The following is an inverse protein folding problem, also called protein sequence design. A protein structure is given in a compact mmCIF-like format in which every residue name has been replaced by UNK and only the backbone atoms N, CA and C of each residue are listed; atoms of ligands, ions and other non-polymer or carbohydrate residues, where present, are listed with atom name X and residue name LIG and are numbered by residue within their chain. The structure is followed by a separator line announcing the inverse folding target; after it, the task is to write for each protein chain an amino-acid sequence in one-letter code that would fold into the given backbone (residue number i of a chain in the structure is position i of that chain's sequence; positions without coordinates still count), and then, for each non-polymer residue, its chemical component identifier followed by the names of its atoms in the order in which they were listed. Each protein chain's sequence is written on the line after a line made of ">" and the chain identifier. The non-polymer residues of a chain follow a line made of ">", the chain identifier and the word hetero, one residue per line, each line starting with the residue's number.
data_IF_719229656916
#
_entry.id   IF_719229656916
#
_cell.length_a   1.000
_cell.length_b   1.000
_cell.length_c   1.000
_cell.angle_alpha   90.00
_cell.angle_beta   90.00
_cell.angle_gamma   90.00
#
_symmetry.space_group_name_H-M   'P 1'
#
loop_
_entity.id
_entity.type
_entity.pdbx_description
1 polymer ?
#
# COMPACT_ATOMS: atom_id res chain seq x y z
N UNK A 1 25.61 6.62 4.92
CA UNK A 1 25.85 6.73 3.77
C UNK A 1 26.44 8.07 2.85
N UNK A 2 25.36 8.60 3.34
CA UNK A 2 26.42 10.04 2.87
C UNK A 2 28.12 10.56 2.80
N UNK A 3 28.03 10.39 3.82
CA UNK A 3 29.47 10.02 4.32
C UNK A 3 30.97 9.49 3.28
N UNK A 4 30.09 8.00 3.26
CA UNK A 4 30.51 6.74 2.42
C UNK A 4 30.21 6.55 0.68
N UNK A 5 29.74 7.97 0.35
CA UNK A 5 29.58 8.20 -1.13
C UNK A 5 28.19 6.76 -1.49
N UNK A 6 27.59 6.32 -0.54
CA UNK A 6 26.95 5.14 -0.89
C UNK A 6 25.45 5.43 -0.92
N UNK A 7 25.28 6.89 -0.78
CA UNK A 7 23.79 7.22 -0.73
C UNK A 7 23.09 6.85 -2.26
N UNK A 8 22.22 6.19 -2.19
CA UNK A 8 21.40 6.42 -3.89
C UNK A 8 20.66 7.79 -3.83
N UNK A 9 20.10 8.36 -2.94
CA UNK A 9 19.31 9.66 -2.99
C UNK A 9 19.95 11.00 -3.20
N UNK A 10 19.69 11.43 -4.99
CA UNK A 10 19.80 12.23 -5.70
C UNK A 10 18.94 13.81 -6.09
N UNK A 11 19.31 14.51 -4.67
CA UNK A 11 18.56 15.56 -4.46
C UNK A 11 18.41 16.36 -6.12
N UNK A 12 19.71 16.74 -6.95
CA UNK A 12 19.75 17.61 -7.92
C UNK A 12 20.85 17.00 -8.77
N UNK A 13 20.71 17.51 -9.63
CA UNK A 13 22.03 16.94 -10.81
C UNK A 13 23.31 17.60 -10.38
N UNK A 14 23.60 18.50 -9.49
CA UNK A 14 24.43 18.79 -9.16
C UNK A 14 25.01 18.28 -7.92
N UNK A 15 24.76 17.57 -7.28
CA UNK A 15 25.34 16.59 -6.13
C UNK A 15 26.26 17.72 -5.14
N UNK A 16 25.80 18.67 -4.94
CA UNK A 16 26.93 19.25 -3.86
C UNK A 16 27.38 18.90 -2.53
N UNK A 17 26.69 17.75 -1.94
CA UNK A 17 26.73 17.47 -0.70
C UNK A 17 28.23 16.27 -1.02
N UNK A 18 28.05 15.34 -2.41
CA UNK A 18 28.88 14.09 -2.41
C UNK A 18 30.24 14.99 -3.16
N UNK A 19 30.08 16.19 -3.87
CA UNK A 19 30.94 16.73 -4.39
C UNK A 19 32.37 17.83 -3.57
N UNK A 20 31.24 18.32 -2.49
CA UNK A 20 32.37 18.55 -0.76
C UNK A 20 32.68 17.58 -0.54
N UNK A 21 32.02 16.23 -0.43
CA UNK A 21 32.83 15.28 0.17
C UNK A 21 34.31 14.93 -0.51
N UNK A 22 34.01 14.51 -1.91
CA UNK A 22 35.49 14.39 -2.49
C UNK A 22 36.19 15.53 -2.29
N UNK A 23 36.27 16.47 -2.11
CA UNK A 23 37.50 17.65 -2.13
C UNK A 23 37.82 17.44 -0.29
N UNK A 24 36.93 17.38 0.77
CA UNK A 24 37.27 16.69 1.61
C UNK A 24 38.35 16.04 1.62
N UNK A 25 37.84 14.41 1.38
CA UNK A 25 38.55 13.32 1.46
C UNK A 25 39.69 13.62 1.14
N UNK A 26 39.40 14.26 -0.54
CA UNK A 26 41.17 14.40 -1.22
C UNK A 26 42.32 15.10 -0.32
N UNK A 27 41.71 16.07 0.41
CA UNK A 27 42.78 16.96 1.26
C UNK A 27 43.40 16.18 2.27
N UNK A 28 42.46 15.01 2.80
CA UNK A 28 42.43 14.25 4.23
C UNK A 28 43.86 13.34 3.76
N UNK A 29 43.11 12.44 2.34
CA UNK A 29 44.13 11.66 1.51
C UNK A 29 45.39 12.47 1.55
N UNK A 30 45.64 13.72 0.96
CA UNK A 30 46.73 14.27 0.98
C UNK A 30 47.70 15.26 2.01
N UNK A 31 46.95 14.27 3.10
CA UNK A 31 48.22 14.71 4.30
C UNK A 31 48.42 13.18 4.83
N UNK A 32 47.53 12.52 4.30
CA UNK A 32 48.50 10.79 4.97
C UNK A 32 50.00 10.90 4.12
N UNK A 33 50.62 9.80 4.88
CA UNK A 33 51.97 9.50 4.43
C UNK A 33 52.51 8.24 4.56
N UNK A 34 53.31 8.03 3.53
CA UNK A 34 54.01 6.40 3.56
C UNK A 34 52.77 5.18 3.36
N UNK A 35 53.24 4.07 3.83
CA UNK A 35 52.05 3.34 3.31
C UNK A 35 50.51 3.30 3.35
N UNK A 36 50.18 4.57 3.94
CA UNK A 36 48.82 4.57 4.99
C UNK A 36 47.88 5.43 3.32
N UNK A 37 49.23 6.34 2.70
CA UNK A 37 48.39 6.81 1.42
C UNK A 37 48.12 6.22 0.17
N UNK A 38 49.10 5.14 -0.21
CA UNK A 38 48.85 4.10 -1.07
C UNK A 38 48.00 3.09 -0.67
N UNK A 39 47.40 2.83 0.48
CA UNK A 39 46.61 1.84 1.17
C UNK A 39 45.16 2.42 0.64
N UNK A 40 44.92 4.15 0.79
CA UNK A 40 43.54 4.25 0.65
C UNK A 40 43.56 5.10 -0.58
N UNK A 41 44.24 5.07 -1.64
CA UNK A 41 44.60 4.80 -3.00
C UNK A 41 42.83 5.70 -3.71
N UNK A 42 42.13 6.92 -4.48
CA UNK A 42 41.29 6.72 -5.08
C UNK A 42 40.79 5.65 -6.16
N UNK A 43 39.54 5.49 -6.16
CA UNK A 43 39.54 4.71 -7.91
C UNK A 43 39.46 5.46 -8.92
N UNK A 44 38.99 5.04 -10.33
CA UNK A 44 39.38 5.65 -11.69
C UNK A 44 38.39 7.44 -11.29
N UNK A 45 36.92 7.11 -10.38
CA UNK A 45 36.58 8.50 -10.67
C UNK A 45 36.66 9.31 -9.27
N UNK A 46 38.17 9.15 -8.50
CA UNK A 46 38.63 10.39 -7.70
C UNK A 46 37.55 9.96 -6.48
N UNK A 47 37.41 8.68 -6.00
CA UNK A 47 36.80 8.66 -5.04
C UNK A 47 37.73 7.44 -3.95
N UNK A 48 37.80 8.42 -2.68
CA UNK A 48 38.63 7.21 -1.38
C UNK A 48 37.40 6.24 -1.18
N UNK A 49 37.11 5.11 -1.60
CA UNK A 49 36.13 5.02 -0.81
C UNK A 49 36.31 4.00 0.62
N UNK A 50 37.49 3.10 0.46
CA UNK A 50 38.39 2.53 1.43
C UNK A 50 38.33 3.30 3.47
N UNK A 51 39.09 4.81 2.44
CA UNK A 51 39.05 6.24 3.25
C UNK A 51 37.46 6.59 3.78
N UNK A 52 37.15 6.49 3.54
CA UNK A 52 35.48 7.09 3.72
C UNK A 52 34.91 6.15 4.86
N UNK A 53 35.02 4.88 4.67
CA UNK A 53 34.57 3.60 4.95
C UNK A 53 35.16 3.41 6.33
N UNK A 54 36.47 3.57 6.78
CA UNK A 54 37.45 3.81 7.72
C UNK A 54 37.06 4.89 8.80
N UNK A 55 37.46 5.95 7.68
CA UNK A 55 36.78 7.06 8.83
C UNK A 55 35.54 7.36 9.19
N UNK A 56 34.57 6.57 8.66
CA UNK A 56 32.99 6.27 9.29
C UNK A 56 32.99 5.23 10.26
N UNK A 57 33.57 4.43 10.41
CA UNK A 57 34.19 3.40 11.41
C UNK A 57 34.74 3.93 12.86
N UNK A 58 35.90 4.47 12.12
CA UNK A 58 36.10 5.31 13.30
C UNK A 58 35.51 6.70 14.03
N UNK A 59 34.46 7.21 13.65
CA UNK A 59 33.82 8.24 14.00
C UNK A 59 32.67 8.32 14.43
N UNK A 60 31.66 6.57 13.83
CA UNK A 60 30.27 6.56 14.34
C UNK A 60 29.84 6.72 15.44
N UNK A 61 30.17 6.53 16.55
CA UNK A 61 30.17 6.93 18.13
C UNK A 61 30.17 8.12 18.42
N UNK A 62 31.38 9.42 17.70
CA UNK A 62 30.96 10.41 17.47
C UNK A 62 29.99 11.32 16.88
N UNK A 63 29.19 10.76 15.93
CA UNK A 63 28.15 10.81 15.05
C UNK A 63 27.21 10.73 15.74
N UNK A 64 26.93 9.59 16.36
CA UNK A 64 25.61 9.15 17.26
C UNK A 64 25.42 9.93 18.62
N UNK A 65 26.73 10.20 19.42
CA UNK A 65 26.39 11.24 20.12
C UNK A 65 25.82 12.54 19.68
N UNK A 66 26.20 13.00 18.92
CA UNK A 66 26.01 14.83 18.24
C UNK A 66 24.07 14.23 18.05
N UNK A 67 23.89 13.21 17.06
CA UNK A 67 22.28 12.88 16.72
C UNK A 67 21.70 12.74 17.95
N UNK A 68 21.96 12.25 19.14
CA UNK A 68 21.49 11.98 20.30
C UNK A 68 21.44 12.96 21.26
N UNK A 69 22.35 14.49 20.86
CA UNK A 69 22.52 15.19 22.10
C UNK A 69 21.18 15.69 22.82
N UNK A 70 19.88 15.90 22.15
CA UNK A 70 18.93 16.63 22.25
C UNK A 70 17.54 15.42 22.61
N UNK A 71 17.73 13.87 22.60
CA UNK A 71 17.06 13.20 23.17
C UNK A 71 16.77 13.10 24.64
N UNK A 72 15.12 13.13 24.75
CA UNK A 72 14.46 13.11 26.17
C UNK A 72 15.33 11.68 26.78
N UNK A 73 15.65 12.10 28.24
CA UNK A 73 16.02 11.13 28.78
C UNK A 73 15.69 9.50 29.10
N UNK A 74 14.11 9.46 28.88
CA UNK A 74 13.50 8.42 28.82
C UNK A 74 13.28 7.37 27.56
N UNK A 75 13.08 7.72 26.13
CA UNK A 75 13.71 7.46 24.80
C UNK A 75 14.92 6.51 25.00
N UNK A 76 14.65 4.92 24.84
CA UNK A 76 15.80 4.16 24.45
C UNK A 76 15.49 3.44 23.12
N UNK A 77 16.81 2.77 22.95
CA UNK A 77 16.93 2.14 21.34
C UNK A 77 16.78 0.91 22.09
N UNK A 78 15.35 -0.10 20.87
CA UNK A 78 15.64 -1.47 21.99
C UNK A 78 15.71 -2.22 20.02
N UNK A 79 16.41 -3.62 20.36
CA UNK A 79 16.66 -4.59 19.31
C UNK A 79 16.35 -5.93 19.76
N UNK A 80 15.44 -6.70 19.19
CA UNK A 80 15.14 -8.24 19.75
C UNK A 80 16.02 -9.10 18.98
N UNK A 81 17.03 -9.70 19.70
CA UNK A 81 18.15 -10.17 19.57
C UNK A 81 17.79 -11.66 19.16
N UNK A 82 16.47 -12.39 19.50
CA UNK A 82 16.28 -13.30 19.39
C UNK A 82 15.26 -13.74 19.97
N UNK A 83 14.09 -14.89 20.17
CA UNK A 83 12.89 -15.24 20.51
C UNK A 83 12.53 -14.16 21.48
N UNK A 84 13.51 -14.86 22.46
CA UNK A 84 13.38 -14.28 24.24
C UNK A 84 14.59 -13.34 24.85
N UNK A 85 14.74 -12.83 23.73
CA UNK A 85 16.35 -11.74 24.19
C UNK A 85 16.07 -10.42 23.33
N UNK A 86 15.46 -8.95 24.35
CA UNK A 86 15.63 -7.69 23.77
C UNK A 86 16.48 -7.35 24.38
N UNK A 87 16.89 -7.03 23.84
CA UNK A 87 18.66 -5.53 24.29
C UNK A 87 18.25 -4.04 23.89
N UNK A 88 18.25 -3.53 24.62
CA UNK A 88 18.24 -2.07 24.82
C UNK A 88 19.31 -0.86 25.53
N UNK A 89 18.87 -0.05 25.11
CA UNK A 89 20.39 1.48 25.58
C UNK A 89 19.51 1.42 27.01
N UNK A 90 20.35 1.35 28.34
CA UNK A 90 20.18 1.29 29.42
C UNK A 90 20.18 3.12 30.33
N UNK A 91 21.17 3.75 29.46
CA UNK A 91 21.45 4.92 29.96
C UNK A 91 20.74 6.24 29.48
N UNK A 92 19.15 5.66 29.08
CA UNK A 92 17.86 7.05 28.01
C UNK A 92 19.31 7.30 27.07
N UNK A 93 18.19 8.48 26.37
CA UNK A 93 18.53 9.47 25.31
C UNK A 93 19.60 8.14 23.99
N UNK A 94 18.62 7.56 23.90
CA UNK A 94 19.07 6.23 22.77
C UNK A 94 20.67 5.96 23.07
N UNK A 95 21.03 5.63 24.25
CA UNK A 95 22.07 5.31 24.87
C UNK A 95 23.13 6.53 24.19
N UNK A 96 22.92 7.54 24.38
CA UNK A 96 23.82 8.68 24.62
C UNK A 96 25.29 8.95 24.70
N UNK A 97 25.32 7.87 25.83
CA UNK A 97 26.50 8.19 27.11
C UNK A 97 27.26 6.43 27.30
N UNK A 98 26.89 5.68 26.64
CA UNK A 98 26.97 3.92 26.79
C UNK A 98 28.58 3.84 25.79
N UNK A 99 28.99 4.66 24.65
CA UNK A 99 30.09 4.98 24.36
C UNK A 99 29.97 3.60 22.72
N UNK A 100 29.09 2.70 23.22
CA UNK A 100 28.76 2.06 21.80
C UNK A 100 27.82 2.15 21.26
N UNK A 101 27.60 2.46 19.40
CA UNK A 101 26.30 2.43 18.54
C UNK A 101 25.65 1.96 19.49
N UNK A 102 24.20 1.77 19.56
CA UNK A 102 23.63 0.54 19.98
C UNK A 102 22.47 -0.22 18.46
N UNK A 103 22.57 0.28 17.28
CA UNK A 103 22.51 0.25 15.46
C UNK A 103 23.91 -0.72 15.03
N UNK A 104 23.29 -1.46 13.91
CA UNK A 104 23.92 -1.33 12.96
C UNK A 104 23.50 -1.39 11.91
N UNK A 105 22.69 -0.92 11.88
CA UNK A 105 21.36 -0.28 10.70
C UNK A 105 22.54 0.58 9.25
N UNK A 106 23.79 1.02 10.14
CA UNK A 106 24.65 1.85 9.04
C UNK A 106 25.50 0.85 7.91
N UNK A 107 25.24 -0.47 8.25
CA UNK A 107 26.25 -1.53 8.10
C UNK A 107 24.92 -2.22 7.03
N UNK A 108 23.69 -1.91 7.13
CA UNK A 108 22.58 -2.74 6.23
C UNK A 108 22.63 -1.81 4.97
N UNK A 109 22.18 -2.68 3.81
CA UNK A 109 21.89 -2.02 2.83
C UNK A 109 21.00 -1.01 2.59
N UNK A 110 21.28 0.14 1.81
CA UNK A 110 20.33 0.95 1.77
C UNK A 110 18.85 0.63 1.22
N UNK A 111 19.13 0.02 0.37
CA UNK A 111 18.00 -0.63 -0.25
C UNK A 111 16.93 -1.09 1.24
N UNK A 112 17.21 -2.11 1.61
CA UNK A 112 16.88 -2.60 2.01
C UNK A 112 16.33 -1.95 3.74
N UNK A 113 16.89 -1.43 4.15
CA UNK A 113 16.25 -0.18 5.31
C UNK A 113 15.06 0.71 5.05
N UNK A 114 15.32 1.42 3.60
CA UNK A 114 14.31 2.16 3.08
C UNK A 114 12.85 1.09 3.11
N UNK A 115 13.01 -0.01 2.15
CA UNK A 115 11.92 -0.85 2.12
C UNK A 115 11.25 -1.02 3.84
N UNK A 116 12.11 -1.90 4.78
CA UNK A 116 11.97 -1.57 6.29
C UNK A 116 11.01 -0.37 6.49
N UNK A 117 11.94 0.70 6.07
CA UNK A 117 10.61 1.89 6.59
C UNK A 117 9.65 2.29 6.24
N UNK A 118 9.82 2.12 4.44
CA UNK A 118 8.76 2.43 3.85
C UNK A 118 7.37 1.23 4.17
N UNK A 119 7.38 0.05 4.42
CA UNK A 119 6.88 -0.90 5.71
C UNK A 119 6.41 -0.17 6.77
N UNK A 120 6.74 0.03 7.70
CA UNK A 120 6.53 0.75 8.78
C UNK A 120 5.75 1.87 9.08
N UNK A 121 6.36 2.88 7.77
CA UNK A 121 5.71 4.23 7.54
C UNK A 121 4.13 4.15 7.23
N UNK A 122 4.13 3.42 6.02
CA UNK A 122 2.69 3.07 5.43
C UNK A 122 1.91 2.41 6.97
N UNK A 123 2.46 1.19 7.08
CA UNK A 123 1.19 0.79 8.17
C UNK A 123 0.63 1.68 8.71
N UNK A 124 1.91 2.43 9.74
CA UNK A 124 1.32 3.77 10.64
C UNK A 124 0.60 4.93 10.07
N UNK A 125 0.94 5.33 8.87
CA UNK A 125 -0.24 6.44 7.96
C UNK A 125 -1.16 5.55 7.32
N UNK A 126 -1.57 4.10 7.21
CA UNK A 126 -2.65 3.51 6.73
C UNK A 126 -3.68 3.58 8.07
N UNK A 127 -3.29 3.17 9.09
CA UNK A 127 -3.95 3.46 10.42
C UNK A 127 -4.73 4.73 10.93
N UNK A 128 -3.60 5.81 10.47
CA UNK A 128 -4.50 7.09 10.68
C UNK A 128 -5.61 7.88 9.47
N UNK A 129 -4.94 7.25 8.68
CA UNK A 129 -5.81 7.44 7.74
C UNK A 129 -7.17 7.03 7.44
N UNK A 130 -7.17 5.70 7.66
CA UNK A 130 -8.26 4.57 8.08
C UNK A 130 -9.00 5.29 9.01
N UNK A 131 -8.65 5.68 10.34
CA UNK A 131 -9.44 6.25 10.97
C UNK A 131 -10.28 7.54 10.58
N UNK A 132 -9.47 8.41 10.08
CA UNK A 132 -10.06 9.77 9.66
C UNK A 132 -11.30 9.27 8.50
N UNK A 133 -11.13 8.00 7.93
CA UNK A 133 -12.09 7.66 6.77
C UNK A 133 -13.16 7.18 7.67
N UNK A 134 -12.92 6.11 8.63
CA UNK A 134 -14.05 5.49 9.83
C UNK A 134 -14.68 6.69 10.27
N UNK A 135 -14.47 7.89 11.27
CA UNK A 135 -14.86 9.20 11.31
C UNK A 135 -16.10 9.96 10.74
N UNK A 136 -15.41 9.86 9.34
CA UNK A 136 -16.26 10.96 8.16
C UNK A 136 -16.95 9.78 7.65
N UNK A 137 -17.03 8.67 7.81
CA UNK A 137 -18.22 7.50 6.79
C UNK A 137 -19.00 6.83 7.69
N UNK A 138 -18.83 6.45 9.25
CA UNK A 138 -19.43 5.09 10.40
C UNK A 138 -19.18 6.26 11.66
N UNK A 139 -20.45 6.34 12.41
CA UNK A 139 -20.49 6.46 12.98
C UNK A 139 -21.79 6.09 14.18
N UNK A 140 -21.80 5.00 14.57
CA UNK A 140 -22.93 4.09 15.15
C UNK A 140 -24.07 5.09 16.22
N UNK A 141 -23.30 6.18 16.90
CA UNK A 141 -23.73 6.96 17.62
C UNK A 141 -24.87 8.34 16.99
N UNK A 142 -24.31 8.54 15.77
CA UNK A 142 -24.91 9.61 15.24
C UNK A 142 -26.13 9.01 14.28
N UNK A 143 -25.96 7.98 14.10
CA UNK A 143 -26.65 7.03 12.78
C UNK A 143 -25.88 7.33 11.48
N UNK A 144 -24.65 7.87 11.52
CA UNK A 144 -24.48 8.34 10.22
C UNK A 144 -23.39 6.63 9.82
N UNK A 145 -24.26 6.37 8.69
CA UNK A 145 -23.37 5.62 7.50
C UNK A 145 -23.56 5.57 6.09
N UNK A 146 -22.32 6.09 5.66
CA UNK A 146 -22.40 7.05 4.40
C UNK A 146 -21.35 6.04 3.57
N UNK A 147 -21.80 5.94 2.30
CA UNK A 147 -21.08 5.37 1.06
C UNK A 147 -19.61 6.47 0.45
N UNK A 148 -19.12 5.70 0.14
CA UNK A 148 -17.85 6.51 -0.78
C UNK A 148 -18.39 7.38 -1.68
N UNK A 149 -19.68 7.30 -2.57
CA UNK A 149 -20.67 8.15 -3.52
C UNK A 149 -20.77 9.30 -2.70
N UNK A 150 -20.78 9.32 -1.07
CA UNK A 150 -21.74 10.40 -0.39
C UNK A 150 -23.30 10.53 -0.08
N UNK A 151 -23.62 8.94 -0.64
CA UNK A 151 -24.72 8.51 -0.24
C UNK A 151 -24.95 8.09 1.23
N UNK A 152 -26.45 8.53 1.83
CA UNK A 152 -26.34 8.31 3.25
C UNK A 152 -27.38 6.91 3.25
N UNK A 153 -27.01 5.90 3.61
CA UNK A 153 -27.10 4.39 3.95
C UNK A 153 -28.22 4.24 4.67
N UNK A 154 -28.83 5.29 5.88
CA UNK A 154 -29.68 4.82 6.51
C UNK A 154 -31.02 5.01 5.68
N UNK A 155 -30.98 5.77 4.81
CA UNK A 155 -31.91 6.11 3.85
C UNK A 155 -31.99 5.91 2.23
N UNK A 156 -30.80 5.61 2.24
CA UNK A 156 -30.47 4.91 0.57
C UNK A 156 -30.93 3.35 0.46
N UNK A 157 -32.37 3.14 -0.74
CA UNK A 157 -32.50 1.89 -0.69
C UNK A 157 -32.27 1.73 -2.29
N UNK A 158 -31.24 0.81 -2.38
CA UNK A 158 -30.76 1.07 -3.81
C UNK A 158 -31.69 -0.13 -4.54
N UNK A 159 -32.00 -0.88 -4.15
CA UNK A 159 -33.30 -2.04 -4.53
C UNK A 159 -34.53 -1.33 -5.38
N UNK A 160 -35.32 -0.37 -4.28
CA UNK A 160 -36.12 0.76 -4.58
C UNK A 160 -35.26 2.22 -5.28
N UNK A 161 -34.48 2.12 -5.76
CA UNK A 161 -34.01 3.65 -6.57
C UNK A 161 -33.69 4.75 -5.77
N UNK A 162 -33.68 4.59 -4.61
CA UNK A 162 -33.68 5.57 -3.51
C UNK A 162 -32.15 5.54 -3.16
N UNK A 163 -31.59 6.73 -3.57
CA UNK A 163 -30.48 7.03 -3.12
C UNK A 163 -30.14 8.89 -2.86
N UNK A 164 -30.02 8.67 -1.53
CA UNK A 164 -30.33 10.03 -0.79
C UNK A 164 -28.94 10.39 -0.74
N UNK A 165 -28.72 11.73 -1.57
CA UNK A 165 -26.94 12.09 -1.17
C UNK A 165 -27.63 13.26 0.28
N UNK A 166 -26.73 13.36 0.96
CA UNK A 166 -26.93 14.74 2.30
C UNK A 166 -25.53 14.82 2.76
N UNK A 167 -25.41 16.52 2.69
CA UNK A 167 -23.96 16.96 2.94
C UNK A 167 -23.45 16.67 4.54
N UNK A 168 -23.80 15.86 4.92
CA UNK A 168 -22.77 14.74 5.72
C UNK A 168 -22.00 13.95 5.78
N UNK A 169 -22.48 13.35 4.52
CA UNK A 169 -21.64 11.97 3.84
C UNK A 169 -21.10 12.97 2.89
N UNK A 170 -20.89 13.96 2.25
CA UNK A 170 -19.70 14.85 1.44
C UNK A 170 -18.34 14.25 2.11
N UNK A 171 -18.68 14.63 3.57
CA UNK A 171 -16.97 14.13 3.53
C UNK A 171 -16.61 12.89 3.74
N UNK A 172 -17.11 12.19 4.02
CA UNK A 172 -16.85 10.55 3.42
C UNK A 172 -16.33 10.08 2.27
N UNK A 173 -17.09 11.02 0.91
CA UNK A 173 -16.61 10.70 -0.31
C UNK A 173 -15.98 11.70 -0.63
N UNK A 174 -15.14 12.11 0.17
CA UNK A 174 -13.75 13.55 -0.23
C UNK A 174 -12.79 12.37 0.66
N UNK A 175 -13.00 12.10 1.82
CA UNK A 175 -11.99 11.54 2.07
C UNK A 175 -11.64 9.57 1.64
N UNK A 176 -12.53 9.48 1.46
CA UNK A 176 -11.92 7.99 0.50
C UNK A 176 -11.24 8.08 -1.29
N UNK A 177 -11.96 9.10 -1.20
CA UNK A 177 -11.02 9.46 -2.59
C UNK A 177 -9.62 9.83 -2.54
N UNK A 178 -9.53 10.59 -1.57
CA UNK A 178 -7.78 10.82 -1.48
C UNK A 178 -7.55 9.99 -0.95
N UNK A 179 -8.13 8.73 -0.34
CA UNK A 179 -7.09 7.53 0.92
C UNK A 179 -7.01 6.84 -0.06
N UNK A 180 -8.00 6.59 -1.43
CA UNK A 180 -7.98 5.80 -2.74
C UNK A 180 -6.59 6.30 -3.57
N UNK A 181 -6.64 7.16 -3.68
CA UNK A 181 -5.49 7.86 -4.71
C UNK A 181 -3.80 8.05 -4.33
N UNK A 182 -3.85 8.03 -2.60
CA UNK A 182 -2.41 7.60 -1.79
C UNK A 182 -2.80 6.18 -1.66
N UNK A 183 -3.12 5.23 -1.82
CA UNK A 183 -3.46 3.78 -1.49
C UNK A 183 -2.76 3.31 -2.66
N UNK A 184 -3.51 3.53 -3.83
CA UNK A 184 -2.93 3.52 -5.11
C UNK A 184 -0.99 3.55 -5.65
N UNK A 185 -0.74 4.98 -5.06
CA UNK A 185 0.49 5.39 -5.37
C UNK A 185 1.39 4.69 -4.03
N UNK A 186 0.82 4.20 -2.97
CA UNK A 186 1.94 3.06 -2.06
C UNK A 186 1.66 1.62 -2.72
N UNK A 187 0.79 1.31 -3.38
CA UNK A 187 0.92 -0.20 -4.45
C UNK A 187 1.89 0.10 -5.26
N UNK A 188 1.66 1.36 -6.16
CA UNK A 188 2.97 1.55 -7.00
C UNK A 188 4.41 0.90 -6.34
N UNK A 189 4.97 1.79 -4.99
CA UNK A 189 5.84 1.86 -4.71
C UNK A 189 6.04 1.03 -3.98
N UNK A 190 5.16 -0.13 -3.20
CA UNK A 190 5.53 -1.52 -3.11
C UNK A 190 6.05 -2.09 -4.08
N UNK A 191 5.24 -2.84 -5.38
CA UNK A 191 5.46 -3.19 -6.62
C UNK A 191 6.85 -3.09 -6.66
N UNK A 192 7.55 -1.79 -7.13
CA UNK A 192 9.15 -1.12 -7.50
C UNK A 192 9.93 -1.65 -6.56
N UNK A 193 9.45 -1.81 -5.19
CA UNK A 193 10.58 -1.85 -4.24
C UNK A 193 10.47 -3.59 -4.39
N UNK A 194 9.53 -4.43 -4.61
CA UNK A 194 9.01 -5.65 -5.02
C UNK A 194 10.56 -5.90 -5.59
N UNK A 195 10.19 -5.81 -7.27
CA UNK A 195 11.01 -5.81 -8.06
C UNK A 195 12.81 -5.44 -7.69
N UNK A 196 12.45 -4.33 -7.06
CA UNK A 196 14.00 -4.43 -6.89
C UNK A 196 15.14 -5.24 -5.86
N UNK A 197 13.78 -6.02 -5.14
CA UNK A 197 14.43 -6.53 -4.23
C UNK A 197 14.55 -8.24 -4.77
N UNK A 198 13.84 -8.15 -5.77
CA UNK A 198 14.43 -9.75 -6.84
C UNK A 198 15.75 -9.50 -7.32
N UNK A 199 15.91 -8.09 -7.93
CA UNK A 199 16.82 -7.73 -8.79
C UNK A 199 18.45 -7.71 -7.87
N UNK A 200 17.85 -7.04 -6.49
CA UNK A 200 19.37 -7.40 -5.95
C UNK A 200 19.91 -8.92 -5.33
N UNK A 201 18.29 -10.01 -5.68
CA UNK A 201 18.99 -10.50 -4.78
C UNK A 201 19.07 -11.99 -5.97
N UNK A 202 18.87 -11.67 -7.28
CA UNK A 202 19.08 -12.54 -8.11
C UNK A 202 20.21 -12.41 -8.40
N UNK A 203 21.42 -11.49 -8.49
CA UNK A 203 22.45 -11.36 -8.54
C UNK A 203 22.90 -10.85 -9.90
N UNK A 204 21.80 -10.60 -10.71
CA UNK A 204 21.89 -9.89 -11.72
C UNK A 204 21.95 -8.64 -11.68
N UNK A 205 23.22 -7.64 -11.02
CA UNK A 205 23.42 -6.93 -11.21
C UNK A 205 23.60 -6.97 -12.88
N UNK A 206 23.52 -6.03 -14.11
CA UNK A 206 23.61 -6.17 -14.83
C UNK A 206 24.50 -6.13 -15.73
N UNK A 207 25.38 -7.21 -16.37
CA UNK A 207 27.32 -7.12 -16.81
C UNK A 207 27.48 -6.01 -17.73
N UNK A 208 26.40 -4.91 -17.68
CA UNK A 208 25.93 -3.56 -18.14
C UNK A 208 26.78 -2.57 -17.56
N UNK A 209 26.95 -2.23 -16.24
CA UNK A 209 27.52 -2.11 -15.18
C UNK A 209 28.89 -2.11 -15.57
N UNK A 210 29.64 -2.99 -16.59
CA UNK A 210 31.07 -2.97 -16.15
C UNK A 210 32.26 -1.97 -16.70
N UNK A 211 31.95 -1.35 -16.08
CA UNK A 211 33.49 0.09 -15.44
C UNK A 211 33.63 0.22 -14.11
N UNK A 212 32.95 -0.48 -13.60
CA UNK A 212 33.35 0.11 -11.71
C UNK A 212 33.81 -1.28 -10.68
N UNK A 213 35.06 -1.50 -10.60
CA UNK A 213 35.86 -2.29 -9.46
C UNK A 213 35.49 -1.86 -7.95
N UNK A 214 34.67 -1.17 -7.83
CA UNK A 214 34.15 -0.78 -6.46
C UNK A 214 34.08 -1.12 -5.71
N UNK A 215 34.78 -0.92 -4.50
CA UNK A 215 34.54 -1.46 -2.66
C UNK A 215 33.43 -1.63 -2.23
N UNK A 216 32.46 -0.57 -2.88
CA UNK A 216 30.95 -0.45 -2.68
C UNK A 216 29.98 -2.18 -3.10
N UNK A 217 30.41 -2.65 -4.25
CA UNK A 217 29.44 -3.62 -4.43
C UNK A 217 30.07 -4.62 -3.80
N UNK A 218 31.48 -4.44 -3.53
CA UNK A 218 31.85 -5.96 -2.63
C UNK A 218 31.24 -5.89 -1.01
N UNK A 219 31.31 -4.97 -0.87
CA UNK A 219 30.30 -4.90 0.54
C UNK A 219 29.36 -5.31 0.27
N UNK A 220 28.44 -4.65 -0.03
CA UNK A 220 26.77 -5.40 -0.28
C UNK A 220 26.70 -6.81 -0.41
N UNK A 221 27.41 -7.27 -1.31
CA UNK A 221 27.82 -8.89 -1.91
C UNK A 221 28.22 -9.51 -1.07
N UNK A 222 29.04 -9.15 0.20
CA UNK A 222 28.96 -9.90 1.58
C UNK A 222 28.08 -10.07 2.21
N UNK A 223 27.43 -8.81 2.34
CA UNK A 223 25.83 -8.90 2.91
C UNK A 223 24.95 -9.52 2.01
N UNK A 224 24.56 -9.54 1.39
CA UNK A 224 23.87 -10.98 0.11
C UNK A 224 24.15 -12.00 0.29
N UNK A 225 25.25 -12.22 0.06
CA UNK A 225 25.49 -13.32 0.50
C UNK A 225 25.25 -14.02 1.44
N UNK A 226 25.47 -13.68 2.76
CA UNK A 226 25.28 -13.92 4.12
C UNK A 226 23.95 -13.86 4.12
N UNK A 227 23.41 -13.27 4.27
CA UNK A 227 21.76 -12.91 3.62
C UNK A 227 21.17 -14.26 2.97
N UNK A 228 21.92 -14.92 1.92
CA UNK A 228 20.83 -15.63 1.30
C UNK A 228 20.78 -17.03 1.76
N UNK A 229 21.96 -17.01 2.57
CA UNK A 229 22.12 -18.26 3.81
C UNK A 229 20.68 -18.39 4.84
N UNK A 230 20.17 -17.40 5.06
CA UNK A 230 19.04 -17.39 5.66
C UNK A 230 17.86 -17.61 5.42
N UNK A 231 17.10 -18.05 6.05
CA UNK A 231 15.68 -18.74 5.64
C UNK A 231 14.46 -17.49 4.99
N UNK A 232 15.08 -16.58 5.25
CA UNK A 232 14.21 -15.36 4.38
C UNK A 232 14.95 -14.65 3.39
N UNK A 233 15.50 -15.52 2.74
CA UNK A 233 16.09 -14.99 1.27
C UNK A 233 15.45 -14.70 0.39
N UNK A 234 14.20 -15.44 0.07
CA UNK A 234 13.50 -14.55 -0.88
C UNK A 234 12.23 -13.41 -0.93
N UNK A 235 11.37 -13.09 -1.82
CA UNK A 235 10.70 -12.02 -1.75
C UNK A 235 10.13 -12.09 -0.63
N UNK A 236 9.50 -13.34 -0.91
CA UNK A 236 7.77 -13.76 0.14
C UNK A 236 8.55 -13.62 1.69
N UNK A 237 9.70 -14.15 1.99
CA UNK A 237 10.56 -14.53 3.15
C UNK A 237 10.69 -12.99 3.82
N UNK A 238 11.18 -12.07 3.18
CA UNK A 238 11.26 -10.95 3.64
C UNK A 238 9.97 -9.85 3.59
N UNK A 239 8.80 -10.20 2.43
CA UNK A 239 7.70 -9.28 2.85
C UNK A 239 7.03 -9.94 4.20
N UNK A 240 6.83 -10.96 4.71
CA UNK A 240 6.54 -11.69 5.84
C UNK A 240 7.44 -10.72 6.93
N UNK A 241 8.98 -10.28 7.34
CA UNK A 241 9.51 -9.83 8.14
C UNK A 241 8.57 -8.56 7.89
N UNK A 242 7.91 -7.58 7.01
CA UNK A 242 7.79 -6.59 7.26
C UNK A 242 6.37 -6.61 7.80
N UNK A 243 5.46 -7.35 7.61
CA UNK A 243 4.51 -8.09 8.80
C UNK A 243 4.65 -7.26 10.05
N UNK A 244 6.02 -8.23 10.80
CA UNK A 244 6.35 -8.54 12.10
C UNK A 244 6.82 -6.55 12.67
N UNK A 245 6.60 -5.79 11.99
CA UNK A 245 7.27 -3.84 12.29
C UNK A 245 5.98 -3.93 13.26
N UNK A 246 6.75 -3.15 13.72
CA UNK A 246 5.66 -2.67 15.10
C UNK A 246 4.20 -1.68 14.75
N UNK A 247 4.12 -0.81 13.85
CA UNK A 247 2.96 -0.48 13.34
C UNK A 247 2.44 -1.65 12.44
N UNK A 248 3.10 -2.48 11.50
CA UNK A 248 2.17 -3.39 11.15
C UNK A 248 1.17 -4.50 11.68
N UNK A 249 2.46 -4.90 12.97
CA UNK A 249 1.46 -5.85 14.24
C UNK A 249 -0.08 -5.08 14.94
N UNK A 250 0.21 -3.50 14.53
CA UNK A 250 -1.53 -2.88 15.36
C UNK A 250 -2.83 -3.32 14.54
N UNK A 251 -3.64 -3.18 15.17
CA UNK A 251 -5.15 -3.65 14.45
C UNK A 251 -5.47 -2.33 13.98
N UNK A 252 -6.21 -2.60 12.72
CA UNK A 252 -6.53 -1.58 11.96
C UNK A 252 -7.75 -0.94 12.43
N UNK A 253 -8.78 -0.13 12.32
CA UNK A 253 -9.87 0.47 12.15
C UNK A 253 -10.68 -0.97 11.40
N UNK A 254 -11.57 -1.55 12.61
CA UNK A 254 -12.57 -2.76 12.24
C UNK A 254 -12.08 -3.98 12.18
N UNK A 255 -10.78 -4.42 12.72
CA UNK A 255 -10.62 -5.27 13.38
C UNK A 255 -9.72 -6.19 12.82
N UNK A 256 -9.32 -5.90 11.23
CA UNK A 256 -8.10 -6.30 10.66
C UNK A 256 -6.74 -5.78 11.06
N UNK A 257 -5.75 -6.88 10.77
CA UNK A 257 -4.36 -6.40 11.02
C UNK A 257 -3.84 -6.55 9.29
N UNK A 258 -2.62 -5.89 9.17
CA UNK A 258 -1.74 -5.61 8.13
C UNK A 258 -1.38 -6.89 7.55
N UNK A 259 -1.39 -7.15 6.57
CA UNK A 259 -0.37 -8.44 5.87
C UNK A 259 -0.61 -8.52 4.57
N UNK A 260 0.91 -8.30 4.17
CA UNK A 260 1.44 -7.78 2.45
C UNK A 260 1.50 -8.92 2.52
N UNK A 261 1.37 -10.16 2.52
CA UNK A 261 1.39 -11.49 1.94
C UNK A 261 0.22 -11.95 1.47
N UNK A 262 -0.64 -11.58 1.50
CA UNK A 262 -2.62 -11.96 0.86
C UNK A 262 -2.36 -11.04 -0.08
N UNK A 263 -2.39 -12.41 -1.15
CA UNK A 263 -2.57 -12.28 -2.39
C UNK A 263 -4.13 -13.04 -2.65
N UNK A 264 -4.84 -12.27 -3.96
CA UNK A 264 -5.63 -12.30 -4.30
C UNK A 264 -6.88 -11.24 -3.61
N UNK A 265 -8.17 -11.40 -3.26
CA UNK A 265 -9.55 -10.07 -3.25
C UNK A 265 -8.75 -9.58 -1.78
N UNK A 266 -8.52 -9.78 -0.61
CA UNK A 266 -8.30 -8.89 0.28
C UNK A 266 -7.09 -8.57 0.77
N UNK A 267 -6.54 -7.67 -0.43
CA UNK A 267 -5.18 -6.87 -0.44
C UNK A 267 -4.81 -6.10 0.35
N UNK A 268 -4.08 -6.27 0.96
CA UNK A 268 -3.26 -5.06 1.53
C UNK A 268 -3.46 -3.49 1.04
N UNK A 269 -3.72 -3.58 -0.15
CA UNK A 269 -3.96 -2.26 -0.80
C UNK A 269 -5.61 -2.35 -1.53
N UNK A 270 -6.71 -2.40 -0.97
CA UNK A 270 -7.77 -3.00 -1.20
C UNK A 270 -8.42 -1.39 -0.76
N UNK A 271 -9.69 -1.20 -1.00
CA UNK A 271 -10.73 0.20 -0.93
C UNK A 271 -11.17 -0.60 0.21
N UNK A 272 -11.20 0.70 1.83
CA UNK A 272 -11.43 0.43 2.93
C UNK A 272 -12.86 -0.59 3.04
N UNK A 273 -13.39 -0.92 3.84
CA UNK A 273 -14.67 -0.95 3.95
C UNK A 273 -15.55 -0.47 4.36
N UNK A 274 -14.85 1.31 4.93
CA UNK A 274 -16.08 2.04 4.92
C UNK A 274 -16.05 3.22 3.49
N UNK A 275 -15.28 2.92 2.75
CA UNK A 275 -15.29 3.22 1.98
C UNK A 275 -16.11 2.31 0.57
N UNK A 276 -17.18 1.48 0.78
CA UNK A 276 -17.71 0.88 0.03
C UNK A 276 -19.05 1.62 -0.47
N UNK A 277 -19.71 1.32 -1.44
CA UNK A 277 -21.17 1.62 -1.43
C UNK A 277 -21.88 1.39 -0.50
N UNK A 278 -23.02 2.03 -0.28
CA UNK A 278 -24.74 1.43 0.30
C UNK A 278 -25.14 0.12 0.21
N UNK A 279 -24.99 -0.66 1.07
CA UNK A 279 -25.80 -2.01 0.71
C UNK A 279 -27.25 -2.00 -0.20
N UNK A 280 -27.35 -2.94 -0.69
CA UNK A 280 -28.55 -2.72 -1.42
C UNK A 280 -29.80 -2.63 -0.55
N UNK A 281 -30.43 -2.78 0.54
CA UNK A 281 -31.31 -2.85 1.36
C UNK A 281 -31.17 -1.46 2.28
N UNK A 282 -29.31 -0.80 2.38
CA UNK A 282 -29.48 0.10 3.21
C UNK A 282 -29.09 -0.62 4.66
N UNK A 283 -29.30 0.55 5.39
CA UNK A 283 -29.08 0.14 6.94
C UNK A 283 -29.82 0.50 7.81
N UNK A 284 -30.28 -0.06 8.62
CA UNK A 284 -31.00 -0.08 10.26
C UNK A 284 -30.00 0.53 11.34
N UNK A 285 -30.37 1.93 11.69
CA UNK A 285 -29.35 2.17 12.59
C UNK A 285 -30.40 2.64 14.30
N UNK A 286 -30.14 2.02 15.36
CA UNK A 286 -30.73 2.56 16.38
C UNK A 286 -29.67 3.16 17.37
N UNK A 287 -29.28 4.26 16.98
CA UNK A 287 -28.67 4.94 17.97
C UNK A 287 -27.28 4.37 19.08
N UNK A 288 -27.05 2.75 18.86
CA UNK A 288 -26.10 2.01 19.14
C UNK A 288 -25.40 1.38 18.29
N UNK A 289 -25.99 1.40 17.37
CA UNK A 289 -25.18 -0.01 16.19
C UNK A 289 -25.52 0.27 15.04
N UNK A 290 -25.11 0.16 13.66
CA UNK A 290 -25.83 0.26 12.48
C UNK A 290 -25.61 -0.98 11.58
N UNK A 291 -27.00 -1.65 11.77
CA UNK A 291 -26.56 -3.16 11.23
C UNK A 291 -27.85 -3.12 9.31
N UNK A 292 -26.76 -3.91 8.72
CA UNK A 292 -27.19 -4.20 7.39
C UNK A 292 -28.25 -4.69 7.58
N UNK A 293 -29.53 -4.19 6.40
CA UNK A 293 -31.03 -4.69 6.35
C UNK A 293 -30.82 -5.88 5.70
N UNK A 294 -32.15 -6.74 5.84
CA UNK A 294 -31.70 -8.21 5.01
C UNK A 294 -32.13 -7.73 3.75
N UNK A 295 -31.72 -8.51 2.81
CA UNK A 295 -32.09 -8.50 1.20
C UNK A 295 -33.28 -9.10 1.21
N UNK A 296 -34.38 -9.46 2.34
CA UNK A 296 -35.52 -10.06 2.11
C UNK A 296 -36.76 -8.94 2.95
N UNK A 297 -35.92 -8.28 3.17
CA UNK A 297 -36.56 -7.30 4.00
C UNK A 297 -37.79 -6.30 3.29
N UNK A 298 -39.50 -6.61 3.29
CA UNK A 298 -40.24 -5.97 2.98
C UNK A 298 -40.23 -4.92 2.30
N UNK A 299 -39.57 -4.50 3.15
CA UNK A 299 -39.57 -2.76 2.83
C UNK A 299 -38.48 -2.30 1.35
N UNK A 300 -37.91 -3.17 1.83
CA UNK A 300 -36.53 -3.17 0.52
C UNK A 300 -36.93 -3.96 -0.63
N UNK A 301 -37.32 -5.09 -0.28
CA UNK A 301 -37.54 -5.85 -1.55
C UNK A 301 -39.05 -5.13 -2.69
N UNK A 302 -38.08 -4.35 -3.53
CA UNK A 302 -38.87 -4.28 -4.78
C UNK A 302 -39.14 -5.77 -5.58
N UNK A 303 -40.65 -6.31 -5.44
CA UNK A 303 -40.91 -7.19 -6.45
C UNK A 303 -41.23 -6.80 -7.65
N UNK A 304 -40.12 -5.92 -8.40
CA UNK A 304 -39.80 -5.65 -9.94
C UNK A 304 -39.68 -7.13 -10.64
N UNK A 305 -41.17 -7.40 -11.44
CA UNK A 305 -41.13 -8.49 -12.02
C UNK A 305 -40.73 -7.81 -13.49
N UNK A 306 -40.02 -8.68 -14.29
CA UNK A 306 -39.23 -9.07 -15.24
C UNK A 306 -40.76 -9.10 -16.38
N UNK A 307 -41.50 -8.47 -16.70
CA UNK A 307 -42.70 -8.50 -17.92
C UNK A 307 -42.43 -7.81 -18.96
N UNK A 308 -41.85 -7.64 -19.78
CA UNK A 308 -42.26 -6.64 -20.98
C UNK A 308 -43.02 -7.02 -21.29
N UNK A 309 -43.84 -5.56 -21.63
CA UNK A 309 -45.17 -5.53 -22.59
C UNK A 309 -45.32 -6.54 -24.47
N UNK A 310 -46.40 -6.79 -24.36
CA UNK A 310 -46.57 -7.89 -25.71
C UNK A 310 -45.53 -6.60 -27.30
N UNK A 311 -45.01 -7.63 -27.58
CA UNK A 311 -44.46 -7.03 -28.96
C UNK A 311 -43.09 -5.74 -28.16
N UNK A 312 -42.61 -5.35 -27.28
CA UNK A 312 -41.84 -5.17 -26.69
C UNK A 312 -40.11 -4.98 -27.18
N UNK A 313 -39.42 -4.22 -27.67
CA UNK A 313 -38.18 -4.65 -27.86
C UNK A 313 -37.21 -5.15 -26.72
N UNK A 314 -36.78 -5.98 -26.74
CA UNK A 314 -35.92 -6.02 -25.42
C UNK A 314 -34.29 -6.21 -25.89
N UNK A 315 -33.47 -6.07 -25.09
CA UNK A 315 -31.51 -5.68 -25.88
C UNK A 315 -31.04 -6.62 -24.67
N UNK A 316 -30.18 -7.27 -25.27
CA UNK A 316 -29.44 -8.27 -24.42
C UNK A 316 -27.80 -7.32 -24.28
N UNK A 317 -27.44 -6.89 -22.84
CA UNK A 317 -26.85 -6.10 -22.59
C UNK A 317 -25.41 -6.63 -21.87
N UNK A 318 -24.24 -7.04 -22.92
CA UNK A 318 -23.17 -7.54 -21.69
C UNK A 318 -22.51 -6.55 -21.43
N UNK A 319 -22.11 -6.95 -19.95
CA UNK A 319 -21.35 -5.62 -19.32
C UNK A 319 -20.41 -6.22 -18.34
N UNK A 320 -18.95 -5.91 -18.40
CA UNK A 320 -18.30 -6.28 -17.25
C UNK A 320 -18.44 -5.39 -16.06
N UNK A 321 -18.55 -6.78 -14.67
CA UNK A 321 -18.66 -6.40 -13.68
C UNK A 321 -17.62 -6.20 -12.52
N UNK A 322 -17.03 -5.00 -12.63
CA UNK A 322 -15.80 -4.40 -11.89
C UNK A 322 -16.07 -5.20 -10.43
N UNK A 323 -17.17 -5.48 -10.01
CA UNK A 323 -17.76 -6.03 -8.79
C UNK A 323 -17.55 -5.14 -7.30
N UNK A 324 -18.27 -5.49 -6.27
CA UNK A 324 -18.09 -5.19 -4.85
C UNK A 324 -17.02 -6.02 -3.98
N UNK A 325 -16.72 -7.24 -4.89
CA UNK A 325 -15.62 -8.00 -4.75
C UNK A 325 -14.25 -7.60 -5.18
N UNK A 326 -13.63 -6.74 -4.43
CA UNK A 326 -11.84 -7.14 -4.42
C UNK A 326 -11.27 -7.80 -5.84
N UNK A 327 -9.99 -7.20 -5.46
CA UNK A 327 -8.64 -7.16 -5.81
C UNK A 327 -8.79 -5.94 -7.14
N UNK A 328 -7.50 -5.70 -7.55
CA UNK A 328 -6.83 -4.67 -8.59
C UNK A 328 -7.84 -4.57 -9.48
N UNK A 329 -8.44 -3.24 -9.58
CA UNK A 329 -9.37 -3.18 -11.08
C UNK A 329 -8.55 -3.33 -12.20
N UNK A 330 -7.00 -3.15 -12.33
CA UNK A 330 -6.61 -2.92 -13.77
C UNK A 330 -6.42 -4.60 -14.09
N UNK A 331 -6.37 -5.44 -13.08
CA UNK A 331 -6.44 -6.78 -12.79
C UNK A 331 -7.41 -7.53 -13.47
N UNK A 332 -8.41 -7.26 -12.67
CA UNK A 332 -9.84 -7.67 -13.32
C UNK A 332 -10.43 -7.00 -14.55
N UNK A 333 -10.13 -5.66 -14.95
CA UNK A 333 -10.20 -5.19 -16.43
C UNK A 333 -9.38 -5.67 -17.35
N UNK A 334 -8.20 -6.81 -16.82
CA UNK A 334 -7.48 -6.92 -17.92
C UNK A 334 -7.47 -7.74 -18.96
N UNK A 335 -8.51 -8.60 -18.63
CA UNK A 335 -9.57 -9.58 -19.62
C UNK A 335 -10.04 -8.83 -20.78
N UNK A 336 -10.83 -7.34 -20.23
CA UNK A 336 -11.56 -6.84 -21.16
C UNK A 336 -10.02 -5.76 -21.86
N UNK A 337 -9.45 -5.51 -21.48
CA UNK A 337 -8.07 -4.42 -22.32
C UNK A 337 -7.22 -5.54 -22.92
N UNK A 338 -7.40 -6.57 -22.66
CA UNK A 338 -6.53 -7.69 -23.83
C UNK A 338 -7.30 -8.13 -24.31
N UNK A 339 -8.73 -8.46 -24.78
CA UNK A 339 -9.37 -9.04 -26.04
C UNK A 339 -10.20 -8.40 -26.03
N UNK A 340 -10.96 -7.47 -26.67
CA UNK A 340 -12.04 -6.87 -27.17
C UNK A 340 -13.43 -7.64 -27.44
N UNK A 341 -13.16 -8.72 -28.25
CA UNK A 341 -14.34 -9.48 -28.11
C UNK A 341 -14.50 -10.63 -27.27
N UNK A 342 -13.43 -10.54 -26.01
CA UNK A 342 -13.81 -11.96 -25.12
C UNK A 342 -15.31 -11.21 -24.16
N UNK A 343 -15.92 -12.13 -24.60
CA UNK A 343 -17.74 -12.18 -24.35
C UNK A 343 -17.67 -13.19 -22.95
N UNK A 344 -16.48 -14.18 -22.42
CA UNK A 344 -16.56 -14.92 -21.59
C UNK A 344 -15.92 -15.02 -20.20
N UNK A 345 -15.18 -14.05 -20.14
CA UNK A 345 -14.32 -13.62 -18.67
C UNK A 345 -14.99 -13.95 -17.45
N UNK A 346 -14.73 -13.69 -16.48
CA UNK A 346 -15.10 -14.40 -14.98
C UNK A 346 -15.94 -12.98 -14.73
N UNK A 347 -15.61 -12.05 -15.00
CA UNK A 347 -16.10 -10.84 -14.39
C UNK A 347 -17.16 -9.97 -15.41
N UNK A 348 -17.65 -11.01 -16.35
CA UNK A 348 -19.08 -10.69 -17.51
C UNK A 348 -19.97 -10.70 -16.99
N UNK A 349 -21.35 -9.96 -16.65
CA UNK A 349 -22.76 -10.04 -16.48
C UNK A 349 -23.48 -9.93 -18.10
N UNK A 350 -24.48 -10.67 -18.32
CA UNK A 350 -25.07 -10.06 -19.33
C UNK A 350 -26.80 -10.29 -18.49
N UNK A 351 -27.34 -8.99 -19.19
CA UNK A 351 -29.08 -8.45 -18.89
C UNK A 351 -29.32 -8.36 -19.68
N UNK A 352 -30.27 -8.63 -19.89
CA UNK A 352 -31.88 -8.39 -20.53
C UNK A 352 -32.31 -7.03 -20.15
N UNK A 353 -32.68 -6.21 -20.93
CA UNK A 353 -33.41 -4.79 -20.70
C UNK A 353 -34.38 -5.06 -21.71
N UNK A 354 -35.75 -3.92 -21.38
CA UNK A 354 -36.60 -3.64 -22.56
C UNK A 354 -36.72 -2.09 -21.91
N UNK A 355 -36.92 -1.10 -22.68
CA UNK A 355 -37.55 0.04 -22.21
C UNK A 355 -38.33 1.09 -23.28
N UNK A 356 -39.74 1.02 -22.65
CA UNK A 356 -40.84 1.35 -23.30
C UNK A 356 -40.59 3.32 -23.02
N UNK A 357 -40.66 3.55 -21.94
CA UNK A 357 -40.44 4.88 -21.14
C UNK A 357 -40.30 4.77 -19.85
N UNK A 358 -40.07 5.77 -19.19
CA UNK A 358 -39.61 5.85 -17.82
C UNK A 358 -40.74 5.27 -16.58
N UNK A 359 -41.48 4.48 -16.79
CA UNK A 359 -42.29 3.91 -15.85
C UNK A 359 -42.29 2.33 -16.27
N UNK A 360 -42.40 2.42 -17.56
CA UNK A 360 -42.22 0.82 -17.82
C UNK A 360 -40.97 0.43 -18.58
N UNK A 361 -39.69 0.21 -17.81
CA UNK A 361 -38.69 -0.40 -17.79
C UNK A 361 -37.94 -1.56 -16.82
N UNK A 362 -38.11 -2.35 -17.50
CA UNK A 362 -36.82 -3.18 -16.37
C UNK A 362 -35.67 -3.85 -16.87
N UNK A 363 -34.50 -4.05 -16.73
CA UNK A 363 -33.30 -4.69 -16.55
C UNK A 363 -33.13 -6.18 -15.97
N UNK A 364 -33.09 -7.52 -16.33
CA UNK A 364 -32.49 -8.96 -15.82
C UNK A 364 -31.44 -8.88 -15.68
N UNK A 365 -30.87 -9.73 -14.76
CA UNK A 365 -29.30 -9.92 -14.87
C UNK A 365 -29.99 -11.93 -15.50
N UNK A 366 -29.39 -11.75 -16.16
CA UNK A 366 -29.48 -13.57 -17.10
C UNK A 366 -28.47 -14.78 -16.50
N UNK A 367 -27.06 -13.84 -16.29
CA UNK A 367 -25.81 -15.03 -15.35
C UNK A 367 -24.87 -14.20 -15.24
N UNK A 368 -23.93 -14.86 -14.35
CA UNK A 368 -22.65 -13.98 -14.26
C UNK A 368 -21.97 -15.55 -14.09
N UNK A 369 -20.57 -15.53 -15.14
CA UNK A 369 -20.00 -16.32 -14.81
C UNK A 369 -18.51 -16.64 -14.14
N UNK A 370 -19.37 -16.73 -12.21
CA UNK A 370 -18.44 -16.85 -11.20
C UNK A 370 -18.47 -17.24 -10.00
N UNK A 371 -18.23 -18.42 -8.97
CA UNK A 371 -18.83 -19.05 -8.09
C UNK A 371 -19.44 -18.16 -6.61
N UNK A 372 -19.79 -17.62 -7.00
CA UNK A 372 -21.34 -16.62 -6.13
C UNK A 372 -21.86 -16.53 -7.22
N UNK A 373 -23.06 -17.70 -7.25
CA UNK A 373 -24.51 -16.77 -7.44
C UNK A 373 -25.40 -15.94 -6.27
N UNK A 374 -25.02 -14.87 -6.39
CA UNK A 374 -26.10 -14.25 -6.07
C UNK A 374 -27.68 -14.70 -6.59
N UNK A 375 -28.61 -14.25 -5.77
CA UNK A 375 -30.14 -14.41 -6.14
C UNK A 375 -30.55 -13.70 -7.48
N UNK A 376 -31.35 -14.26 -7.89
CA UNK A 376 -32.04 -13.79 -9.60
C UNK A 376 -32.24 -11.71 -9.35
N UNK A 377 -31.67 -11.19 -9.93
CA UNK A 377 -31.38 -9.53 -10.11
C UNK A 377 -32.47 -8.62 -10.66
N UNK A 378 -33.29 -8.34 -10.54
CA UNK A 378 -34.43 -7.27 -11.71
C UNK A 378 -33.93 -6.13 -11.19
N UNK A 379 -33.83 -4.72 -11.85
CA UNK A 379 -33.71 -3.48 -11.80
C UNK A 379 -34.64 -2.89 -13.00
N UNK A 380 -34.85 -1.24 -12.38
CA UNK A 380 -35.26 -0.51 -13.28
C UNK A 380 -34.08 0.24 -14.42
N UNK A 381 -33.82 0.16 -15.48
CA UNK A 381 -33.29 0.24 -16.69
C UNK A 381 -32.46 1.72 -16.40
N UNK A 382 -32.44 2.56 -15.23
CA UNK A 382 -31.74 3.96 -14.88
C UNK A 382 -30.66 3.33 -13.94
N UNK A 383 -30.90 2.63 -12.87
CA UNK A 383 -30.28 1.96 -12.01
C UNK A 383 -29.53 0.91 -12.92
N UNK A 384 -29.55 0.19 -13.96
CA UNK A 384 -28.63 -0.59 -14.35
C UNK A 384 -27.90 0.18 -14.63
N UNK A 385 -28.39 1.37 -15.62
CA UNK A 385 -27.31 2.13 -16.49
C UNK A 385 -26.17 2.78 -14.61
N UNK A 386 -26.92 3.41 -13.80
CA UNK A 386 -26.29 4.18 -12.54
C UNK A 386 -25.21 3.01 -12.18
N UNK A 387 -25.47 2.30 -11.97
CA UNK A 387 -24.86 1.09 -11.25
C UNK A 387 -23.78 1.03 -12.17
N UNK A 388 -23.84 0.87 -13.23
CA UNK A 388 -22.72 0.98 -14.39
C UNK A 388 -21.95 1.78 -14.16
N UNK A 389 -22.37 3.04 -14.79
CA UNK A 389 -21.53 4.37 -14.79
C UNK A 389 -20.81 4.44 -13.51
N UNK A 390 -21.07 3.63 -12.25
CA UNK A 390 -20.48 4.49 -11.44
C UNK A 390 -19.39 2.80 -10.40
N UNK A 391 -19.50 2.06 -11.03
CA UNK A 391 -18.52 0.87 -10.79
C UNK A 391 -17.82 0.39 -12.16
N UNK A 392 -17.98 1.33 -13.37
CA UNK A 392 -17.57 1.17 -14.16
C UNK A 392 -15.99 2.51 -14.38
N UNK A 393 -16.54 3.39 -14.25
CA UNK A 393 -16.02 4.91 -13.84
C UNK A 393 -15.34 5.07 -12.46
#
# INVERSE_FOLDING_TARGET
>A
DIVRGRDMFKRTDKDYVENGLKKVFKKIHGKLNGAAKSYYDADEKGNYYKLREDWWMANRDQVWRAITCYIPYYVNYFKKKSDDIIVFTNDGKCGHTEGTVPTNLDYVPQFLRWFDEWGEEFCRKKKDKLNKVKEACRDDSKDLYCSHNGYDCTKTIRNKDICIRESKCTDCSTKCKVFEVWLGNQQEAFKKQKEKYEKEMNGKTSEHDSTNNNINNKYYKDFYKKYKEKTYNTVHGFINLLNEGKYCKETLPGGEVMDFTKTGDRETFYRSQYCQVCPHCGVDCNGKKCTLKSDNDPQCVNKLKYEPPEGAPTTEITVFYSADQEGDISNKLSEFCNDENNKTGKNIETWKCYYVNSYINACKMLKKNGNNMSEEQITKFHNFFELWVTYLL
#
